data_IF_645154313193
#
_entry.id   IF_645154313193
#
_cell.length_a   1.000
_cell.length_b   1.000
_cell.length_c   1.000
_cell.angle_alpha   90.00
_cell.angle_beta   90.00
_cell.angle_gamma   90.00
#
_symmetry.space_group_name_H-M   'P 1'
#
loop_
_entity.id
_entity.type
_entity.pdbx_description
1 polymer ?
#
# COMPACT_ATOMS: atom_id res chain seq x y z
N UNK A 1 -34.12 3.65 34.19
CA UNK A 1 -34.11 4.43 32.88
C UNK A 1 -32.47 4.29 32.58
N UNK A 2 -32.07 3.64 32.11
CA UNK A 2 -30.25 4.06 31.37
C UNK A 2 -30.37 5.07 30.56
N UNK A 3 -29.06 6.03 31.45
CA UNK A 3 -28.83 7.44 30.86
C UNK A 3 -28.36 7.45 29.59
N UNK A 4 -29.01 8.57 29.15
CA UNK A 4 -28.34 8.94 27.61
C UNK A 4 -26.44 8.52 27.70
N UNK A 5 -26.06 8.87 28.57
CA UNK A 5 -24.60 8.49 28.69
C UNK A 5 -24.07 6.61 28.59
N UNK A 6 -25.22 5.80 29.67
CA UNK A 6 -24.76 4.78 29.67
C UNK A 6 -25.00 3.44 28.23
N UNK A 7 -25.91 4.27 27.36
CA UNK A 7 -26.79 4.14 26.02
C UNK A 7 -25.39 4.27 25.47
N UNK A 8 -24.72 5.55 25.51
CA UNK A 8 -23.60 5.81 24.23
C UNK A 8 -22.49 5.42 24.24
N UNK A 9 -21.88 4.45 26.14
CA UNK A 9 -20.97 3.83 25.72
C UNK A 9 -21.30 2.32 25.89
N UNK A 10 -22.70 1.87 25.73
CA UNK A 10 -22.93 0.67 25.43
C UNK A 10 -22.69 0.53 24.16
N UNK A 11 -23.21 1.44 22.70
CA UNK A 11 -23.26 1.52 21.58
C UNK A 11 -22.17 1.49 21.09
N UNK A 12 -21.14 1.93 21.90
CA UNK A 12 -19.86 2.42 21.28
C UNK A 12 -18.90 1.21 21.92
N UNK A 13 -19.34 0.50 23.01
CA UNK A 13 -18.40 -0.55 23.00
C UNK A 13 -19.51 -1.63 22.23
N UNK A 14 -20.41 -2.29 21.64
CA UNK A 14 -21.17 -3.13 20.78
C UNK A 14 -20.25 -2.99 18.95
N UNK A 15 -20.09 -1.32 18.80
CA UNK A 15 -19.22 -1.20 17.27
C UNK A 15 -18.24 -1.46 17.43
N UNK A 16 -17.17 -0.99 18.55
CA UNK A 16 -16.01 -1.17 18.78
C UNK A 16 -15.26 -2.24 18.79
N UNK A 17 -15.77 -3.09 19.27
CA UNK A 17 -15.25 -4.28 20.23
C UNK A 17 -15.60 -5.19 18.55
N UNK A 18 -16.32 -5.72 17.93
CA UNK A 18 -16.20 -6.40 16.78
C UNK A 18 -15.27 -6.05 15.46
N UNK A 19 -14.95 -4.92 15.35
CA UNK A 19 -13.81 -4.03 14.49
C UNK A 19 -12.51 -4.59 15.35
N UNK A 20 -12.53 -4.36 16.28
CA UNK A 20 -11.41 -4.10 16.91
C UNK A 20 -10.83 -6.21 16.74
N UNK A 21 -11.97 -6.41 17.18
CA UNK A 21 -11.19 -8.06 16.63
C UNK A 21 -11.04 -8.45 15.17
N UNK A 22 -11.90 -7.76 14.59
CA UNK A 22 -11.63 -8.05 13.03
C UNK A 22 -10.37 -7.74 12.62
N UNK A 23 -9.78 -6.56 12.82
CA UNK A 23 -8.75 -5.49 12.42
C UNK A 23 -7.76 -6.73 13.21
N UNK A 24 -7.86 -6.85 14.43
CA UNK A 24 -6.69 -7.74 14.81
C UNK A 24 -6.60 -9.02 14.08
N UNK A 25 -7.48 -9.94 13.78
CA UNK A 25 -7.32 -11.18 13.13
C UNK A 25 -6.79 -10.74 11.99
N UNK A 26 -7.27 -10.15 11.21
CA UNK A 26 -6.75 -9.47 9.90
C UNK A 26 -5.72 -8.85 9.92
N UNK A 27 -4.54 -8.43 11.06
CA UNK A 27 -3.47 -8.28 10.75
C UNK A 27 -2.50 -9.50 11.70
N UNK A 28 -3.24 -10.31 12.39
CA UNK A 28 -2.58 -11.42 12.73
C UNK A 28 -2.43 -12.18 11.36
N UNK A 29 -3.54 -12.54 10.64
CA UNK A 29 -3.09 -13.50 9.15
C UNK A 29 -1.88 -12.76 8.40
N UNK A 30 -1.85 -11.62 8.44
CA UNK A 30 -1.17 -10.61 7.85
C UNK A 30 0.37 -10.88 8.19
N UNK A 31 0.56 -11.06 9.61
CA UNK A 31 1.73 -11.36 10.33
C UNK A 31 2.03 -12.62 10.04
N UNK A 32 1.10 -13.38 9.92
CA UNK A 32 1.30 -15.29 10.06
C UNK A 32 1.67 -15.47 8.29
N UNK A 33 1.39 -14.75 7.09
CA UNK A 33 1.37 -14.67 5.72
C UNK A 33 3.02 -14.98 5.65
N UNK A 34 3.76 -14.05 6.51
CA UNK A 34 5.26 -13.69 5.92
C UNK A 34 6.13 -14.74 6.39
N UNK A 35 5.70 -15.69 7.23
CA UNK A 35 6.65 -16.79 7.58
C UNK A 35 5.98 -18.21 6.66
N UNK A 36 4.51 -18.08 7.01
CA UNK A 36 4.14 -19.09 5.61
C UNK A 36 4.76 -18.81 4.50
N UNK A 37 5.23 -17.85 3.67
CA UNK A 37 5.97 -17.58 2.15
C UNK A 37 7.48 -18.53 2.51
N UNK A 38 7.73 -18.34 3.62
CA UNK A 38 9.15 -18.80 4.20
C UNK A 38 8.73 -20.50 3.85
N UNK A 39 7.83 -20.82 4.27
CA UNK A 39 7.56 -22.16 4.92
C UNK A 39 7.20 -22.97 3.09
N UNK A 40 6.39 -22.03 2.35
CA UNK A 40 6.30 -22.58 1.23
C UNK A 40 7.59 -22.83 0.19
N UNK A 41 8.15 -21.86 0.51
CA UNK A 41 9.21 -21.16 -0.73
C UNK A 41 10.74 -22.27 -0.25
N UNK A 42 10.63 -22.64 0.68
CA UNK A 42 12.23 -23.00 1.16
C UNK A 42 11.92 -24.25 2.21
N UNK A 43 10.90 -24.60 2.69
CA UNK A 43 10.09 -26.24 3.25
C UNK A 43 9.43 -26.90 2.43
N UNK A 44 9.01 -26.71 1.40
CA UNK A 44 8.58 -27.93 0.78
C UNK A 44 9.38 -28.40 -0.49
N UNK A 45 9.36 -29.72 -1.06
CA UNK A 45 10.36 -29.93 -1.89
C UNK A 45 10.62 -29.23 -3.12
N UNK A 46 9.01 -28.90 -3.62
CA UNK A 46 8.77 -28.15 -4.99
C UNK A 46 9.73 -26.52 -5.10
N UNK A 47 9.21 -25.95 -3.75
CA UNK A 47 9.58 -24.43 -3.30
C UNK A 47 11.11 -24.49 -2.95
N UNK A 48 11.63 -25.50 -2.26
CA UNK A 48 13.68 -25.86 -1.99
C UNK A 48 14.12 -25.69 -3.48
N UNK A 49 13.82 -26.27 -4.45
CA UNK A 49 13.95 -26.85 -6.06
C UNK A 49 14.05 -25.55 -7.09
N UNK A 50 12.95 -24.63 -6.74
CA UNK A 50 12.36 -23.38 -7.42
C UNK A 50 13.26 -22.44 -6.95
N UNK A 51 13.31 -22.60 -5.42
CA UNK A 51 14.50 -21.24 -4.85
C UNK A 51 15.84 -21.05 -5.24
N UNK A 52 16.29 -22.30 -5.85
CA UNK A 52 17.68 -22.39 -5.85
C UNK A 52 18.08 -21.68 -7.93
N UNK A 53 16.62 -21.93 -8.40
CA UNK A 53 16.72 -21.47 -9.74
C UNK A 53 17.05 -19.95 -9.99
N UNK A 54 18.30 -19.77 -10.90
CA UNK A 54 18.35 -18.24 -11.29
C UNK A 54 17.24 -17.55 -11.71
N UNK A 55 17.06 -16.14 -11.28
CA UNK A 55 16.20 -15.37 -11.32
C UNK A 55 16.16 -14.72 -12.63
N UNK A 56 15.39 -14.74 -14.22
CA UNK A 56 15.87 -14.25 -15.37
C UNK A 56 15.89 -12.74 -15.22
N UNK A 57 16.77 -11.97 -15.98
CA UNK A 57 16.47 -10.62 -15.56
C UNK A 57 15.00 -9.81 -16.60
N UNK A 58 14.76 -10.47 -16.84
CA UNK A 58 12.87 -10.31 -17.31
C UNK A 58 11.97 -10.72 -16.14
N UNK A 59 11.91 -11.02 -14.89
CA UNK A 59 11.72 -10.78 -13.70
C UNK A 59 10.96 -10.09 -13.18
N UNK A 60 11.97 -8.97 -12.85
CA UNK A 60 11.95 -8.11 -12.51
C UNK A 60 12.25 -6.70 -13.02
N UNK A 61 11.11 -6.70 -13.92
CA UNK A 61 11.05 -5.48 -14.43
C UNK A 61 10.57 -4.35 -13.36
N UNK A 62 11.30 -3.01 -13.72
CA UNK A 62 11.51 -1.76 -12.43
C UNK A 62 10.67 -0.67 -13.99
N UNK A 63 9.40 -0.18 -13.07
CA UNK A 63 8.85 1.21 -13.85
C UNK A 63 9.38 2.15 -13.25
N UNK A 64 10.11 3.13 -13.49
CA UNK A 64 10.36 4.50 -12.88
C UNK A 64 9.33 5.33 -13.34
N UNK A 65 8.89 6.25 -12.30
CA UNK A 65 7.83 7.67 -13.39
C UNK A 65 6.65 7.58 -14.01
N UNK A 66 5.98 5.84 -13.85
CA UNK A 66 5.67 5.49 -15.11
C UNK A 66 5.66 5.26 -16.52
N UNK A 67 6.85 5.56 -16.74
CA UNK A 67 7.41 5.48 -18.52
C UNK A 67 8.40 4.88 -18.33
N UNK A 68 9.95 4.63 -17.81
CA UNK A 68 10.59 4.88 -17.75
C UNK A 68 10.90 3.19 -17.23
N UNK A 69 10.39 2.15 -18.16
CA UNK A 69 10.89 0.23 -18.09
C UNK A 69 12.38 0.33 -17.87
N UNK A 70 12.75 -0.78 -16.95
CA UNK A 70 14.32 -0.95 -17.20
C UNK A 70 14.12 -2.26 -16.12
N UNK A 71 15.39 -3.39 -16.18
CA UNK A 71 15.37 -4.57 -15.95
C UNK A 71 16.82 -4.47 -14.92
N UNK A 72 16.41 -5.03 -13.46
CA UNK A 72 17.28 -4.48 -12.51
C UNK A 72 18.58 -6.28 -12.74
N UNK A 73 19.54 -5.98 -13.24
CA UNK A 73 20.28 -7.11 -13.20
C UNK A 73 20.90 -7.59 -11.63
N UNK A 74 20.28 -8.99 -11.44
CA UNK A 74 19.95 -9.04 -9.62
C UNK A 74 20.63 -11.11 -10.15
N UNK A 75 22.01 -10.77 -9.92
CA UNK A 75 22.67 -12.21 -10.29
C UNK A 75 22.50 -13.23 -8.92
N UNK A 76 20.66 -13.50 -8.95
CA UNK A 76 20.34 -13.92 -7.80
C UNK A 76 19.79 -15.30 -8.09
N UNK A 77 19.31 -16.21 -6.70
CA UNK A 77 18.37 -16.88 -7.04
C UNK A 77 16.69 -16.29 -6.46
N UNK A 78 16.00 -17.04 -7.15
CA UNK A 78 14.68 -16.79 -6.83
C UNK A 78 14.66 -16.28 -5.44
N UNK A 79 15.37 -17.66 -4.19
CA UNK A 79 14.88 -17.51 -3.07
C UNK A 79 15.86 -16.21 -2.31
N UNK A 80 16.97 -16.30 -2.85
CA UNK A 80 17.51 -14.58 -2.31
C UNK A 80 16.70 -13.44 -2.96
N UNK A 81 15.80 -13.60 -3.56
CA UNK A 81 15.16 -12.60 -4.50
C UNK A 81 14.04 -12.66 -3.37
N UNK A 82 13.39 -13.43 -3.09
CA UNK A 82 12.10 -13.62 -2.33
C UNK A 82 12.77 -13.18 -0.81
N UNK A 83 13.65 -13.79 -0.10
CA UNK A 83 14.19 -13.04 1.12
C UNK A 83 14.32 -11.91 1.18
N UNK A 84 14.78 -11.04 0.42
CA UNK A 84 15.12 -9.77 0.13
C UNK A 84 13.67 -8.71 0.20
N UNK A 85 12.61 -9.67 -0.29
CA UNK A 85 11.66 -8.93 -0.64
C UNK A 85 10.61 -8.65 0.81
N UNK A 86 10.66 -10.31 1.35
CA UNK A 86 10.30 -10.16 2.65
C UNK A 86 10.60 -9.18 3.83
N UNK A 87 12.31 -9.13 3.59
CA UNK A 87 12.37 -7.94 4.57
C UNK A 87 12.06 -7.00 4.86
N UNK A 88 11.82 -6.42 2.96
CA UNK A 88 11.12 -5.35 2.95
C UNK A 88 9.77 -5.62 3.50
N UNK A 89 8.60 -6.40 3.42
CA UNK A 89 7.13 -6.58 4.11
C UNK A 89 7.68 -6.69 5.40
N UNK A 90 8.56 -6.97 5.86
CA UNK A 90 9.11 -6.66 7.50
C UNK A 90 9.51 -5.69 8.18
N UNK A 91 10.01 -5.12 7.65
CA UNK A 91 10.70 -3.64 7.46
C UNK A 91 9.11 -2.75 7.65
N UNK A 92 8.52 -2.79 6.51
CA UNK A 92 6.89 -1.92 6.36
C UNK A 92 6.23 -2.69 7.08
N UNK A 93 5.94 -3.77 7.64
CA UNK A 93 4.89 -3.90 8.99
C UNK A 93 5.59 -3.77 10.25
N UNK A 94 6.82 -3.49 10.14
CA UNK A 94 7.52 -2.18 12.01
C UNK A 94 7.25 -1.65 11.58
N UNK A 95 7.24 -0.86 10.31
CA UNK A 95 7.15 0.58 10.21
C UNK A 95 5.85 0.95 10.67
N UNK A 96 4.75 0.20 9.91
CA UNK A 96 3.14 0.65 10.15
C UNK A 96 2.80 0.12 11.42
N UNK A 97 3.44 -0.67 11.86
CA UNK A 97 2.72 -1.00 13.38
C UNK A 97 3.36 -0.03 14.10
N UNK A 98 4.12 1.11 14.60
CA UNK A 98 4.94 2.32 15.04
C UNK A 98 3.98 3.96 14.25
N UNK A 99 3.82 3.73 13.14
CA UNK A 99 3.55 5.33 12.51
C UNK A 99 2.68 5.62 13.25
N UNK A 100 2.93 7.35 13.44
CA UNK A 100 1.75 7.83 14.18
C UNK A 100 1.40 7.95 14.96
N UNK A 101 0.72 6.51 15.53
CA UNK A 101 0.38 6.00 16.70
C UNK A 101 0.94 4.65 16.92
N UNK A 102 1.19 3.91 17.88
CA UNK A 102 1.14 2.20 17.67
C UNK A 102 0.40 1.51 17.46
N UNK A 103 -0.23 0.78 16.84
CA UNK A 103 -1.30 -0.17 16.81
C UNK A 103 -1.93 -0.50 18.17
N UNK A 104 -0.99 -0.69 19.42
CA UNK A 104 -1.19 -1.31 20.36
C UNK A 104 -2.15 -0.28 21.61
N UNK A 105 -1.53 1.04 20.94
CA UNK A 105 -2.04 2.44 21.40
C UNK A 105 -3.14 2.54 20.89
N UNK A 106 -3.49 3.10 19.81
CA UNK A 106 -4.88 2.64 18.92
C UNK A 106 -6.18 1.61 19.78
N UNK A 107 -5.77 0.38 19.78
CA UNK A 107 -6.68 -0.06 20.60
C UNK A 107 -7.28 0.08 22.04
N UNK A 108 -6.00 0.33 23.05
CA UNK A 108 -5.87 0.43 23.93
C UNK A 108 -6.96 1.75 24.33
N UNK A 109 -6.82 2.50 23.29
CA UNK A 109 -7.32 4.25 23.55
C UNK A 109 -8.33 4.17 23.06
N UNK A 110 -9.28 3.13 22.05
CA UNK A 110 -10.41 3.41 20.78
C UNK A 110 -11.17 3.24 21.97
N UNK A 111 -11.57 3.15 23.34
CA UNK A 111 -12.91 3.62 24.07
C UNK A 111 -13.03 4.79 24.60
N UNK A 112 -11.82 5.33 24.71
CA UNK A 112 -11.71 7.05 24.98
C UNK A 112 -11.60 7.65 24.37
N UNK A 113 -11.01 7.64 23.05
CA UNK A 113 -11.05 8.92 21.99
C UNK A 113 -12.00 9.12 20.71
N UNK A 114 -12.36 9.87 19.70
CA UNK A 114 -13.36 10.10 18.88
C UNK A 114 -12.76 8.77 18.12
N UNK A 115 -13.64 8.31 17.25
CA UNK A 115 -13.61 7.13 16.60
C UNK A 115 -12.69 7.20 14.93
N UNK A 116 -12.30 8.52 14.74
CA UNK A 116 -11.29 8.44 13.52
C UNK A 116 -10.42 8.85 14.06
N UNK A 117 -9.60 9.25 15.29
CA UNK A 117 -8.67 8.40 16.23
C UNK A 117 -7.87 6.63 15.56
N UNK A 118 -8.73 5.75 15.51
CA UNK A 118 -8.02 4.40 15.20
C UNK A 118 -7.90 4.41 13.72
N UNK A 119 -8.09 5.42 12.67
CA UNK A 119 -7.33 5.64 11.52
C UNK A 119 -6.26 6.42 11.82
N UNK A 120 -5.71 6.68 12.93
CA UNK A 120 -4.08 7.18 12.80
C UNK A 120 -3.17 6.31 12.60
N UNK A 121 -3.78 4.79 13.00
CA UNK A 121 -2.63 3.60 12.23
C UNK A 121 -2.93 3.05 11.25
N UNK A 122 -2.18 3.20 10.62
CA UNK A 122 -2.27 2.12 9.10
C UNK A 122 -2.27 0.88 9.27
N UNK A 123 -2.08 -0.44 9.78
CA UNK A 123 -2.46 -1.65 10.07
C UNK A 123 -3.82 -1.86 10.86
N UNK A 124 -4.36 -0.63 11.73
CA UNK A 124 -5.75 -0.38 11.90
C UNK A 124 -6.69 -0.06 10.77
N UNK A 125 -6.20 0.57 9.86
CA UNK A 125 -7.12 1.04 8.59
C UNK A 125 -7.01 -0.10 7.49
N UNK A 126 -5.98 -0.38 7.22
CA UNK A 126 -6.19 -1.32 5.93
C UNK A 126 -6.84 -2.51 5.67
N UNK A 127 -6.85 -3.43 7.01
CA UNK A 127 -7.92 -4.21 7.11
C UNK A 127 -9.37 -3.94 6.70
N UNK A 128 -9.62 -2.92 6.72
CA UNK A 128 -11.04 -2.07 6.75
C UNK A 128 -11.15 -2.12 5.23
N UNK A 129 -9.71 -1.72 4.87
CA UNK A 129 -9.90 -0.48 3.55
C UNK A 129 -9.60 -1.66 2.61
N UNK A 130 -8.95 -2.57 2.81
CA UNK A 130 -8.65 -4.27 1.77
C UNK A 130 -10.79 -4.50 1.59
N UNK A 131 -11.04 -4.75 2.85
CA UNK A 131 -12.04 -5.13 2.68
C UNK A 131 -12.81 -4.73 2.21
N UNK A 132 -13.24 -3.31 2.29
CA UNK A 132 -14.02 -2.43 1.77
C UNK A 132 -13.33 -2.34 -0.44
N UNK A 133 -12.49 -2.31 -0.63
CA UNK A 133 -12.10 -2.56 -1.83
C UNK A 133 -11.92 -3.62 -2.38
N UNK A 134 -12.11 -4.85 -1.60
CA UNK A 134 -12.44 -6.09 -2.30
C UNK A 134 -13.93 -5.99 -2.50
N UNK A 135 -14.48 -5.52 -1.84
CA UNK A 135 -16.13 -6.10 -1.92
C UNK A 135 -16.49 -4.90 -3.12
N UNK A 136 -15.66 -3.57 -3.71
CA UNK A 136 -15.72 -2.85 -4.38
C UNK A 136 -15.78 -3.28 -5.93
N UNK A 137 -14.12 -3.84 -6.34
CA UNK A 137 -13.45 -5.10 -7.19
C UNK A 137 -14.58 -5.80 -7.81
N UNK A 138 -14.77 -6.41 -6.05
CA UNK A 138 -15.61 -7.73 -6.66
C UNK A 138 -17.17 -7.45 -7.31
N UNK A 139 -17.62 -6.48 -7.10
CA UNK A 139 -18.73 -5.65 -7.49
C UNK A 139 -18.96 -5.50 -9.36
N UNK A 140 -17.98 -4.71 -9.00
CA UNK A 140 -17.22 -4.35 -10.57
C UNK A 140 -16.70 -4.92 -11.15
N UNK A 141 -16.17 -6.50 -10.69
CA UNK A 141 -15.96 -7.63 -11.74
C UNK A 141 -17.21 -8.28 -12.26
N UNK A 142 -17.92 -8.62 -10.97
CA UNK A 142 -19.41 -9.31 -11.51
C UNK A 142 -20.12 -8.60 -12.43
N UNK A 143 -20.51 -7.16 -12.26
CA UNK A 143 -20.85 -6.50 -13.25
C UNK A 143 -20.77 -6.26 -14.36
N UNK A 144 -19.47 -6.36 -14.52
CA UNK A 144 -18.51 -6.25 -15.65
C UNK A 144 -18.30 -7.56 -17.03
N UNK A 145 -18.26 -8.67 -16.07
CA UNK A 145 -18.65 -10.03 -16.95
C UNK A 145 -20.12 -10.04 -17.30
N UNK A 146 -20.74 -9.69 -16.14
CA UNK A 146 -22.28 -9.79 -17.19
C UNK A 146 -22.45 -8.98 -18.23
N UNK A 147 -21.71 -8.24 -18.41
CA UNK A 147 -21.71 -7.61 -19.76
C UNK A 147 -20.90 -7.77 -20.65
N UNK A 148 -20.22 -8.98 -20.50
CA UNK A 148 -19.04 -9.43 -21.32
C UNK A 148 -17.73 -8.94 -21.37
N UNK A 149 -17.65 -7.76 -20.31
CA UNK A 149 -16.36 -7.26 -20.64
C UNK A 149 -15.51 -7.97 -19.45
N UNK A 150 -14.51 -9.06 -19.96
CA UNK A 150 -13.54 -9.81 -18.79
C UNK A 150 -12.21 -9.58 -18.28
N UNK A 151 -12.22 -9.67 -17.22
CA UNK A 151 -11.04 -9.22 -16.71
C UNK A 151 -10.07 -9.53 -17.07
N UNK A 152 -9.71 -10.89 -17.49
CA UNK A 152 -8.62 -11.83 -18.17
C UNK A 152 -8.46 -12.95 -16.65
N UNK A 153 -7.48 -14.11 -17.21
CA UNK A 153 -7.41 -14.83 -16.04
C UNK A 153 -5.95 -14.87 -15.76
N UNK A 154 -5.19 -15.17 -14.35
CA UNK A 154 -3.80 -15.20 -14.26
C UNK A 154 -2.81 -15.83 -15.40
N UNK A 155 -2.09 -15.87 -15.55
CA UNK A 155 -1.96 -16.97 -16.09
C UNK A 155 -0.92 -18.37 -16.33
N UNK A 156 -1.05 -19.37 -16.51
CA UNK A 156 -0.96 -20.65 -15.99
C UNK A 156 0.73 -20.49 -16.18
N UNK A 157 1.50 -20.39 -15.10
CA UNK A 157 2.87 -20.85 -14.85
C UNK A 157 3.04 -21.56 -13.52
N UNK A 158 3.84 -21.91 -13.46
CA UNK A 158 4.61 -22.63 -12.23
C UNK A 158 4.38 -21.67 -11.08
N UNK A 159 3.42 -22.79 -10.24
CA UNK A 159 3.04 -21.93 -9.07
C UNK A 159 4.18 -20.94 -8.18
N UNK A 160 5.36 -21.19 -7.72
CA UNK A 160 6.00 -20.82 -7.39
C UNK A 160 6.29 -19.81 -8.09
N UNK A 161 6.70 -19.58 -9.14
CA UNK A 161 6.96 -18.40 -10.13
C UNK A 161 5.57 -17.19 -9.91
N UNK A 162 4.34 -17.40 -10.25
CA UNK A 162 3.42 -17.51 -9.96
C UNK A 162 3.02 -16.66 -8.44
N UNK A 163 3.86 -17.39 -7.10
CA UNK A 163 3.70 -16.84 -5.67
C UNK A 163 4.85 -15.75 -6.09
N UNK A 164 5.72 -16.02 -6.48
CA UNK A 164 6.85 -14.42 -6.70
C UNK A 164 6.46 -13.76 -7.45
N UNK A 165 5.83 -13.46 -8.55
CA UNK A 165 5.60 -12.41 -9.09
C UNK A 165 4.26 -12.01 -8.62
N UNK A 166 3.66 -12.22 -7.66
CA UNK A 166 2.53 -11.50 -7.14
C UNK A 166 3.26 -10.95 -5.90
N UNK A 167 4.44 -11.60 -5.31
CA UNK A 167 5.06 -11.04 -3.75
C UNK A 167 6.03 -10.09 -4.45
N UNK A 168 6.80 -9.61 -5.63
CA UNK A 168 7.76 -8.69 -6.08
C UNK A 168 6.56 -7.76 -7.08
N UNK A 169 5.77 -7.92 -7.74
CA UNK A 169 4.95 -7.05 -8.11
C UNK A 169 4.14 -5.74 -7.18
N UNK A 170 4.03 -6.10 -5.76
CA UNK A 170 4.06 -4.89 -5.40
C UNK A 170 4.60 -3.66 -4.33
N UNK A 171 5.84 -4.23 -4.76
CA UNK A 171 7.18 -3.57 -4.53
C UNK A 171 7.29 -2.68 -5.28
N UNK A 172 7.40 -3.36 -6.53
CA UNK A 172 7.89 -2.60 -7.76
C UNK A 172 6.89 -1.42 -8.72
N UNK A 173 5.62 -2.02 -8.77
CA UNK A 173 4.45 -1.23 -8.81
C UNK A 173 4.43 -0.05 -7.97
N UNK A 174 4.79 0.25 -6.75
CA UNK A 174 4.14 1.19 -6.20
C UNK A 174 5.75 2.06 -5.96
N UNK A 175 6.69 1.80 -6.53
CA UNK A 175 8.01 2.28 -6.74
C UNK A 175 7.72 3.27 -8.12
N UNK A 176 7.06 2.87 -9.17
CA UNK A 176 6.75 3.28 -10.44
C UNK A 176 5.98 4.27 -10.68
N UNK A 177 4.64 3.82 -10.11
CA UNK A 177 3.55 4.99 -9.47
C UNK A 177 3.31 5.70 -9.01
N UNK A 178 4.02 5.18 -7.55
CA UNK A 178 3.18 6.45 -6.18
C UNK A 178 4.87 6.88 -5.81
N UNK A 179 6.01 5.91 -5.38
CA UNK A 179 7.16 6.89 -4.96
C UNK A 179 7.94 7.37 -5.12
N UNK A 180 7.99 7.02 -6.68
CA UNK A 180 9.06 8.08 -7.83
C UNK A 180 8.04 8.95 -8.80
N UNK A 181 6.65 8.60 -8.73
CA UNK A 181 6.13 9.86 -9.68
C UNK A 181 5.76 10.41 -8.81
N UNK A 182 4.46 10.29 -7.68
CA UNK A 182 4.19 11.67 -6.83
C UNK A 182 4.94 11.95 -6.05
N UNK A 183 6.34 11.15 -5.56
CA UNK A 183 7.36 11.46 -4.55
C UNK A 183 7.91 12.82 -5.21
N UNK A 184 8.37 12.23 -6.25
CA UNK A 184 9.06 13.69 -7.36
C UNK A 184 8.35 14.72 -7.34
N UNK A 185 7.10 14.60 -7.80
CA UNK A 185 6.37 15.57 -8.13
C UNK A 185 6.01 16.58 -6.82
N UNK A 186 5.93 15.74 -5.56
CA UNK A 186 5.82 16.37 -4.78
C UNK A 186 6.88 17.40 -4.31
N UNK A 187 8.39 16.25 -4.53
CA UNK A 187 9.40 16.99 -4.28
C UNK A 187 9.78 18.71 -5.39
N UNK A 188 9.60 18.84 -6.56
CA UNK A 188 8.66 20.00 -6.94
C UNK A 188 7.86 20.79 -6.40
N UNK A 189 6.66 20.44 -6.66
CA UNK A 189 5.87 20.81 -6.00
C UNK A 189 6.46 21.80 -4.30
N UNK A 190 6.82 20.98 -3.42
CA UNK A 190 7.18 21.63 -2.65
C UNK A 190 8.24 22.80 -2.30
N UNK A 191 9.25 22.03 -2.98
CA UNK A 191 10.29 23.12 -3.55
C UNK A 191 9.63 24.52 -3.75
N UNK A 192 8.73 24.23 -4.96
CA UNK A 192 8.01 25.60 -5.81
C UNK A 192 6.95 26.90 -4.73
N UNK A 193 6.56 25.66 -3.71
CA UNK A 193 5.76 27.13 -2.59
C UNK A 193 6.56 26.94 -1.28
N UNK A 194 7.30 26.40 -1.15
CA UNK A 194 8.19 26.37 0.51
C UNK A 194 9.50 26.58 0.49
N UNK A 195 9.94 26.55 -0.75
CA UNK A 195 11.76 26.68 -1.46
C UNK A 195 12.07 27.75 -0.40
N UNK A 196 11.81 28.94 -0.12
CA UNK A 196 12.55 30.10 1.21
C UNK A 196 12.08 29.52 2.78
N UNK A 197 11.44 28.86 2.60
CA UNK A 197 11.53 27.44 4.44
C UNK A 197 12.30 26.69 3.85
N UNK A 198 12.76 25.96 3.00
CA UNK A 198 13.84 24.93 2.92
C UNK A 198 14.83 25.61 2.78
N UNK A 199 14.89 26.49 2.22
CA UNK A 199 16.53 27.29 2.35
C UNK A 199 16.50 27.95 2.95
N UNK A 200 16.03 28.43 4.19
CA UNK A 200 16.48 28.46 5.60
C UNK A 200 16.95 27.82 6.60
N UNK A 201 16.86 25.99 6.37
CA UNK A 201 17.21 25.11 7.13
C UNK A 201 18.91 24.72 6.61
N UNK A 202 19.46 24.62 7.45
CA UNK A 202 20.47 23.63 7.37
C UNK A 202 20.98 22.40 6.09
N UNK A 203 22.03 22.39 5.27
CA UNK A 203 22.22 21.53 4.61
C UNK A 203 21.85 20.13 4.79
N UNK A 204 21.95 19.48 5.81
CA UNK A 204 21.62 18.21 6.51
C UNK A 204 19.65 18.31 6.50
N UNK A 205 19.41 19.21 7.39
CA UNK A 205 17.95 19.27 7.54
C UNK A 205 16.91 19.29 6.16
N UNK A 206 17.43 20.10 5.25
CA UNK A 206 16.84 20.49 3.78
C UNK A 206 16.98 18.41 3.34
N UNK A 207 18.20 18.28 3.17
CA UNK A 207 18.32 16.45 2.87
C UNK A 207 17.52 15.63 3.49
N UNK A 208 17.33 15.92 4.93
CA UNK A 208 16.25 15.11 5.73
C UNK A 208 15.05 15.23 5.34
N UNK A 209 14.32 16.58 4.84
CA UNK A 209 12.82 16.63 4.45
C UNK A 209 12.92 16.39 2.90
N UNK A 210 14.08 16.63 2.11
CA UNK A 210 13.73 15.83 1.09
C UNK A 210 13.39 14.44 0.68
N UNK A 211 14.22 13.81 1.27
CA UNK A 211 14.05 11.85 1.49
C UNK A 211 12.77 11.97 2.04
N UNK A 212 12.59 12.74 2.92
CA UNK A 212 10.96 12.30 3.74
C UNK A 212 9.81 12.45 2.90
N UNK A 213 10.40 13.45 1.66
CA UNK A 213 8.91 13.40 0.68
C UNK A 213 8.18 12.05 0.22
N UNK A 214 8.94 11.53 -0.61
CA UNK A 214 8.66 10.17 -1.13
C UNK A 214 8.17 9.11 -0.33
N UNK A 215 9.01 9.18 0.75
CA UNK A 215 8.62 8.18 2.26
C UNK A 215 7.56 8.14 2.96
N UNK A 216 7.29 9.83 3.38
CA UNK A 216 6.11 10.02 4.03
C UNK A 216 5.50 11.18 4.12
N UNK A 217 5.11 11.59 3.06
CA UNK A 217 4.24 12.91 1.88
C UNK A 217 3.51 13.95 3.34
N UNK A 218 2.76 13.06 3.95
CA UNK A 218 2.06 13.93 5.54
C UNK A 218 3.33 14.81 6.58
N UNK A 219 3.99 13.61 6.74
CA UNK A 219 5.10 14.32 7.75
C UNK A 219 6.30 15.40 7.22
N UNK A 220 6.36 15.00 6.19
CA UNK A 220 7.34 16.51 5.58
C UNK A 220 6.31 17.63 4.79
N UNK A 221 5.11 17.09 4.61
CA UNK A 221 4.17 18.88 4.68
C UNK A 221 3.89 19.46 5.75
N UNK A 222 4.01 18.63 7.26
CA UNK A 222 3.89 19.35 8.63
C UNK A 222 5.12 19.87 9.09
N UNK A 223 6.70 19.35 8.64
CA UNK A 223 7.68 20.02 8.62
C UNK A 223 7.81 21.66 7.60
N UNK A 224 7.00 21.34 6.62
CA UNK A 224 7.34 22.46 5.56
C UNK A 224 6.05 23.54 6.61
N UNK A 225 4.95 23.40 7.10
CA UNK A 225 4.16 24.17 7.35
C UNK A 225 3.33 24.27 6.53
N UNK A 226 3.37 23.14 5.66
CA UNK A 226 2.02 23.00 4.84
C UNK A 226 0.83 22.09 5.38
N UNK A 227 -0.52 22.31 4.83
CA UNK A 227 -1.83 21.68 5.04
C UNK A 227 -1.45 20.26 5.09
N UNK A 228 -1.57 19.68 6.14
CA UNK A 228 -1.95 17.79 6.44
C UNK A 228 -2.72 17.57 6.11
N UNK A 229 -2.82 15.94 5.70
CA UNK A 229 -4.09 15.29 5.76
C UNK A 229 -4.09 14.73 7.51
N UNK A 230 -3.60 14.80 8.22
CA UNK A 230 -3.30 14.25 9.69
C UNK A 230 -4.52 15.68 10.01
N UNK A 231 -4.12 16.42 9.98
CA UNK A 231 -4.41 17.85 10.49
C UNK A 231 -5.64 18.10 9.87
N UNK A 232 -5.81 17.83 8.52
CA UNK A 232 -7.03 18.55 7.87
C UNK A 232 -8.24 17.49 7.25
N UNK A 233 -8.00 16.19 7.43
CA UNK A 233 -8.20 15.14 6.83
C UNK A 233 -7.79 15.37 4.98
N UNK A 234 -9.25 14.83 4.38
CA UNK A 234 -9.27 15.09 3.28
C UNK A 234 -8.54 16.86 2.15
N UNK A 235 -9.26 17.72 3.04
CA UNK A 235 -8.87 18.91 3.05
C UNK A 235 -7.51 18.81 2.39
N UNK A 236 -6.08 18.04 3.50
CA UNK A 236 -5.55 18.55 3.52
C UNK A 236 -4.52 17.90 1.92
N UNK A 237 -4.78 17.25 0.79
CA UNK A 237 -4.73 17.02 -0.43
C UNK A 237 -4.87 18.08 -1.10
N UNK A 238 -4.14 18.72 -1.86
CA UNK A 238 -3.88 19.96 -2.77
C UNK A 238 -3.98 19.30 -3.95
N UNK A 239 -5.04 20.18 -4.93
CA UNK A 239 -4.96 19.82 -6.71
C UNK A 239 -4.22 19.38 -7.28
N UNK A 240 -3.08 19.71 -6.63
CA UNK A 240 -2.08 18.57 -7.57
C UNK A 240 -1.96 17.10 -7.18
N UNK A 241 -1.55 17.12 -6.26
CA UNK A 241 -2.03 15.68 -5.02
C UNK A 241 -2.88 15.31 -5.92
N UNK A 242 -4.18 15.53 -5.64
CA UNK A 242 -5.25 14.74 -6.55
C UNK A 242 -5.12 14.80 -7.61
N UNK A 243 -4.81 15.76 -8.86
CA UNK A 243 -4.81 15.20 -10.35
C UNK A 243 -3.49 14.21 -10.22
N UNK A 244 -2.21 14.15 -9.36
CA UNK A 244 -1.72 12.67 -9.42
C UNK A 244 -1.73 11.66 -9.26
N UNK A 245 -2.50 11.44 -7.99
CA UNK A 245 -3.48 10.35 -7.91
C UNK A 245 -4.44 9.94 -8.97
N UNK A 246 -5.17 10.53 -9.69
CA UNK A 246 -6.26 10.18 -11.06
C UNK A 246 -5.24 9.77 -11.93
N UNK A 247 -4.24 10.55 -12.26
CA UNK A 247 -3.49 10.20 -13.13
C UNK A 247 -2.37 8.96 -13.48
N UNK A 248 -2.09 8.75 -12.09
CA UNK A 248 -1.08 7.66 -11.57
C UNK A 248 -1.96 6.30 -11.61
N UNK A 249 -3.27 6.72 -11.25
CA UNK A 249 -4.18 5.15 -10.96
C UNK A 249 -4.86 4.96 -12.07
N UNK A 250 -5.28 6.01 -13.34
CA UNK A 250 -5.74 5.41 -14.96
C UNK A 250 -4.98 5.03 -15.42
N UNK A 251 -3.15 5.40 -15.66
CA UNK A 251 -1.99 4.67 -15.90
C UNK A 251 -1.77 3.53 -15.66
N UNK A 252 -1.82 3.21 -14.31
CA UNK A 252 -1.49 1.77 -13.50
C UNK A 252 -2.71 0.67 -14.12
N UNK A 253 -4.23 0.74 -13.90
CA UNK A 253 -5.18 0.49 -14.89
C UNK A 253 -4.86 -0.14 -16.29
N UNK A 254 -4.58 0.93 -17.09
CA UNK A 254 -4.27 0.97 -18.21
C UNK A 254 -2.78 -0.29 -18.87
N UNK A 255 -1.88 -0.06 -17.84
CA UNK A 255 -0.54 -1.02 -18.13
C UNK A 255 -0.92 -2.19 -17.80
N UNK A 256 -1.95 -2.54 -16.77
CA UNK A 256 -2.34 -3.83 -16.60
C UNK A 256 -3.41 -4.67 -17.88
N UNK A 257 -3.62 -3.71 -18.25
CA UNK A 257 -4.75 -3.94 -19.93
C UNK A 257 -3.72 -4.64 -21.09
N UNK A 258 -2.69 -3.88 -21.16
CA UNK A 258 -1.73 -3.73 -22.07
C UNK A 258 -0.84 -5.17 -21.93
N UNK A 259 -0.08 -5.01 -20.54
CA UNK A 259 0.53 -6.45 -20.00
C UNK A 259 -0.08 -7.42 -19.67
N UNK A 260 -1.54 -7.69 -20.51
CA UNK A 260 -2.02 -9.03 -20.79
C UNK A 260 -3.57 -9.18 -20.22
N UNK A 261 -4.01 -8.96 -19.19
CA UNK A 261 -5.35 -8.85 -18.51
C UNK A 261 -6.01 -8.34 -19.79
N UNK A 262 -7.63 -8.56 -19.25
CA UNK A 262 -8.79 -8.51 -19.67
C UNK A 262 -9.03 -7.09 -19.70
N UNK A 263 -10.24 -6.16 -20.54
CA UNK A 263 -10.10 -5.35 -20.83
C UNK A 263 -11.11 -4.49 -19.36
N UNK A 264 -11.88 -5.41 -18.61
CA UNK A 264 -12.20 -5.01 -17.48
C UNK A 264 -10.88 -5.26 -16.18
N UNK A 265 -10.07 -5.33 -16.52
CA UNK A 265 -9.03 -4.98 -15.69
C UNK A 265 -8.60 -3.45 -15.14
N UNK A 266 -9.15 -2.60 -16.27
CA UNK A 266 -8.58 -1.29 -16.14
C UNK A 266 -9.29 -0.81 -15.05
N UNK A 267 -11.11 -0.89 -15.08
CA UNK A 267 -11.51 0.11 -13.95
C UNK A 267 -11.37 -0.46 -12.93
N UNK A 268 -10.86 -2.17 -12.58
CA UNK A 268 -10.59 -2.23 -10.96
C UNK A 268 -9.35 -2.37 -10.64
N UNK A 269 -8.51 -2.20 -11.52
CA UNK A 269 -6.96 -2.00 -11.42
C UNK A 269 -7.05 -0.34 -10.97
N UNK A 270 -7.67 0.34 -11.83
CA UNK A 270 -7.47 1.59 -11.96
C UNK A 270 -8.16 2.16 -10.10
N UNK A 271 -8.76 1.37 -9.53
CA UNK A 271 -9.69 1.71 -8.70
C UNK A 271 -8.64 1.60 -7.05
N UNK A 272 -8.14 0.37 -7.69
CA UNK A 272 -6.97 -0.24 -6.74
C UNK A 272 -5.54 1.06 -6.65
N UNK A 273 -5.11 1.21 -7.81
CA UNK A 273 -4.78 2.73 -8.07
C UNK A 273 -4.57 3.85 -7.37
N UNK A 274 -6.03 4.20 -6.86
CA UNK A 274 -6.93 5.28 -6.02
C UNK A 274 -6.72 5.09 -4.89
N UNK A 275 -7.05 3.86 -4.50
CA UNK A 275 -6.66 3.63 -2.56
C UNK A 275 -5.32 3.56 -2.46
N UNK A 276 -4.64 2.81 -3.37
CA UNK A 276 -3.57 2.96 -2.95
C UNK A 276 -2.29 4.23 -2.83
N UNK A 277 -2.76 4.91 -3.86
CA UNK A 277 -2.58 6.31 -4.15
C UNK A 277 -2.75 7.37 -2.83
N UNK A 278 -4.43 7.28 -2.69
CA UNK A 278 -4.27 7.43 -0.86
C UNK A 278 -4.03 7.02 -0.03
N UNK A 279 -3.99 6.21 0.38
CA UNK A 279 -3.15 5.17 1.44
C UNK A 279 -1.59 6.07 1.33
N UNK A 280 -0.78 5.79 0.53
CA UNK A 280 0.23 6.45 0.49
C UNK A 280 -0.07 7.67 0.85
N UNK A 281 -0.41 8.73 0.46
CA UNK A 281 -0.47 10.49 0.89
C UNK A 281 -0.75 10.35 2.55
N UNK A 282 -1.78 9.30 3.29
CA UNK A 282 -2.09 9.59 4.28
C UNK A 282 -0.94 8.82 5.76
N UNK A 283 -0.51 7.86 4.73
CA UNK A 283 0.46 6.69 5.75
C UNK A 283 1.61 6.90 5.67
N UNK A 284 2.16 6.80 3.81
CA UNK A 284 3.51 6.93 3.99
C UNK A 284 3.43 5.61 3.08
N UNK A 285 5.20 5.68 2.40
CA UNK A 285 5.42 4.08 1.82
C UNK A 285 4.67 2.68 1.73
N UNK A 286 5.03 2.48 3.23
CA UNK A 286 4.89 1.03 3.85
C UNK A 286 2.99 0.80 3.51
N UNK A 287 2.42 1.65 3.85
CA UNK A 287 0.91 1.47 3.63
C UNK A 287 0.07 1.01 2.14
N UNK A 288 0.33 1.78 1.05
CA UNK A 288 0.44 1.03 -0.28
C UNK A 288 1.30 -0.38 -0.49
N UNK A 289 2.39 -0.27 -0.15
CA UNK A 289 3.02 -1.40 -0.25
C UNK A 289 2.02 -3.04 0.43
N UNK A 290 2.13 -3.06 1.90
CA UNK A 290 1.64 -3.50 2.51
C UNK A 290 -0.04 -3.67 2.09
N UNK A 291 -0.54 -2.69 1.28
CA UNK A 291 -2.12 -2.86 1.34
C UNK A 291 -2.28 -3.99 -0.43
N UNK A 292 -1.34 -3.78 -1.31
CA UNK A 292 -1.43 -4.15 -2.45
C UNK A 292 -0.91 -5.99 -1.92
N UNK A 293 0.33 -5.78 -1.38
CA UNK A 293 0.88 -6.84 -1.23
C UNK A 293 0.13 -8.22 -0.73
N UNK A 294 -0.98 -7.78 0.37
CA UNK A 294 -2.33 -8.41 1.12
C UNK A 294 -3.39 -8.45 0.04
N UNK A 295 -3.38 -7.77 -1.06
CA UNK A 295 -4.29 -7.79 -1.75
C UNK A 295 -3.93 -8.90 -3.08
N UNK A 296 -2.63 -8.70 -3.64
CA UNK A 296 -2.23 -9.79 -4.22
C UNK A 296 -2.43 -11.22 -3.48
N UNK A 297 -1.77 -10.97 -2.31
CA UNK A 297 -2.05 -12.56 -1.66
C UNK A 297 -3.03 -13.58 -0.94
N UNK A 298 -4.07 -12.60 -1.04
CA UNK A 298 -5.60 -13.08 -0.20
C UNK A 298 -6.28 -13.04 -1.61
N UNK A 299 -6.17 -11.93 -2.83
CA UNK A 299 -7.70 -12.08 -3.48
C UNK A 299 -7.10 -12.03 -5.15
N UNK A 300 -5.86 -12.62 -5.22
CA UNK A 300 -5.32 -13.45 -6.30
C UNK A 300 -4.97 -14.43 -6.35
#
# INVERSE_FOLDING_TARGET
>A
MVTQNETRIALRILLVTPLIVFVLLLVSSYFLSMPLGLALFFFTPEGAAFSKLPLPLTEFPMLLFMVFGFYIPVPASYGLAFLFLLGIYVICFAGAWRFRESLHDVVRKSFSRPFTKLFNNNLFAMPIIASMLFIAVATIHLFQESQGIPTGTLPEIDPFRLFFQLTSSPLLEEIGFRISTIGVFLIVYLLSVRGKKLATLSTGQALKVTLLIPLYPDKAKKLLGVKTISEFGIKGISRGEWIMIIITSLAFGLVHYIFGWGPGKITTATLDGFVFGLTYLFYGIQAPILLHWFFNYYLT
#
